data_IF_730195506689
#
_entry.id   IF_730195506689
#
_cell.length_a   1.000
_cell.length_b   1.000
_cell.length_c   1.000
_cell.angle_alpha   90.00
_cell.angle_beta   90.00
_cell.angle_gamma   90.00
#
_symmetry.space_group_name_H-M   'P 1'
#
loop_
_entity.id
_entity.type
_entity.pdbx_description
1 polymer ?
#
# COMPACT_ATOMS: atom_id res chain seq x y z
N UNK A 1 -32.54 27.99 26.66
CA UNK A 1 -31.71 27.67 25.62
C UNK A 1 -30.78 26.40 26.29
N UNK A 2 -30.87 25.55 25.84
CA UNK A 2 -29.94 24.02 26.33
C UNK A 2 -29.55 24.23 25.48
N UNK A 3 -28.13 24.24 25.77
CA UNK A 3 -26.73 24.07 25.52
C UNK A 3 -25.86 22.65 25.86
N UNK A 4 -26.53 21.55 25.31
CA UNK A 4 -26.01 20.29 25.32
C UNK A 4 -25.70 20.10 23.70
N UNK A 5 -25.05 20.02 23.23
CA UNK A 5 -24.64 19.51 22.21
C UNK A 5 -22.99 19.47 22.28
N UNK A 6 -22.96 18.39 22.96
CA UNK A 6 -21.22 18.10 23.23
C UNK A 6 -21.46 16.17 23.31
N UNK A 7 -21.13 15.38 21.80
CA UNK A 7 -20.01 15.20 21.64
C UNK A 7 -20.61 13.28 21.67
N UNK A 8 -20.86 13.31 20.07
CA UNK A 8 -21.01 11.83 19.69
C UNK A 8 -19.55 12.10 18.67
N UNK A 9 -18.55 11.31 19.00
CA UNK A 9 -17.49 11.27 18.02
C UNK A 9 -17.29 10.05 18.39
N UNK A 10 -18.06 9.20 17.40
CA UNK A 10 -18.03 8.05 17.22
C UNK A 10 -16.53 7.22 16.45
N UNK A 11 -15.99 6.58 18.02
CA UNK A 11 -15.26 5.86 17.44
C UNK A 11 -15.59 4.52 16.37
N UNK A 12 -15.51 5.10 14.96
CA UNK A 12 -15.31 3.40 14.46
C UNK A 12 -13.71 3.35 13.53
N UNK A 13 -13.53 2.42 15.51
CA UNK A 13 -12.50 1.36 14.51
C UNK A 13 -12.82 0.37 13.62
N UNK A 14 -12.49 1.00 12.48
CA UNK A 14 -12.55 -0.30 11.65
C UNK A 14 -11.19 -1.08 11.45
N UNK A 15 -11.57 -2.49 11.33
CA UNK A 15 -9.93 -3.23 10.77
C UNK A 15 -9.47 -2.90 9.63
N UNK A 16 -9.12 -1.18 9.26
CA UNK A 16 -8.30 -0.91 7.70
C UNK A 16 -7.08 -1.43 8.08
N UNK A 17 -6.56 -1.52 6.51
CA UNK A 17 -5.20 -2.17 6.56
C UNK A 17 -4.43 -0.48 6.23
N UNK A 18 -3.54 -0.95 7.28
CA UNK A 18 -2.50 0.66 7.72
C UNK A 18 -1.67 0.73 6.42
N UNK A 19 -1.93 2.17 5.55
CA UNK A 19 -1.05 2.51 4.72
C UNK A 19 0.10 3.25 5.20
N UNK A 20 1.44 2.86 5.07
CA UNK A 20 2.51 3.15 5.80
C UNK A 20 3.82 2.36 5.46
N UNK A 21 5.23 2.81 5.45
CA UNK A 21 6.32 2.16 5.28
C UNK A 21 5.97 1.04 6.20
N UNK A 22 6.69 -0.07 5.14
CA UNK A 22 7.03 -1.24 5.06
C UNK A 22 7.03 -2.17 6.48
N UNK A 23 6.83 -2.63 7.39
CA UNK A 23 7.36 -3.23 8.82
C UNK A 23 6.14 -4.59 8.79
N UNK A 24 6.25 -4.88 10.48
CA UNK A 24 6.13 -6.32 10.84
C UNK A 24 4.84 -6.71 9.87
N UNK A 25 3.56 -5.85 9.69
CA UNK A 25 1.92 -6.01 9.14
C UNK A 25 2.15 -5.75 7.97
N UNK A 26 3.24 -5.34 6.98
CA UNK A 26 3.50 -5.33 5.65
C UNK A 26 3.65 -3.43 5.47
N UNK A 27 3.23 -2.82 4.49
CA UNK A 27 3.28 -1.55 4.12
C UNK A 27 3.83 -1.89 2.71
N UNK A 28 4.27 -0.14 2.30
CA UNK A 28 4.82 0.43 1.01
C UNK A 28 6.53 0.31 1.30
N UNK A 29 6.94 -0.03 -0.15
CA UNK A 29 8.90 0.14 0.06
C UNK A 29 8.94 0.63 -1.04
N UNK A 30 9.98 1.41 -2.07
CA UNK A 30 10.10 2.06 -2.94
C UNK A 30 11.82 2.13 -3.11
N UNK A 31 12.42 1.92 -4.08
CA UNK A 31 13.91 1.95 -4.55
C UNK A 31 13.99 2.55 -5.84
N UNK A 32 15.31 3.30 -5.88
CA UNK A 32 15.62 3.83 -6.95
C UNK A 32 16.46 2.56 -7.99
N UNK A 33 15.79 2.19 -9.08
CA UNK A 33 16.60 1.22 -10.15
C UNK A 33 17.09 1.98 -10.99
N UNK A 34 17.20 2.52 -11.12
CA UNK A 34 17.88 3.60 -12.53
C UNK A 34 17.52 4.97 -12.54
N UNK A 35 17.77 5.72 -13.52
CA UNK A 35 17.18 7.11 -13.95
C UNK A 35 15.88 6.76 -13.84
N UNK A 36 15.15 7.95 -12.98
CA UNK A 36 13.72 8.28 -12.70
C UNK A 36 13.12 7.08 -12.53
N UNK A 37 13.77 5.86 -12.38
CA UNK A 37 13.11 4.37 -12.73
C UNK A 37 13.15 4.15 -11.37
N UNK A 38 11.68 3.60 -10.45
CA UNK A 38 11.77 3.00 -9.04
C UNK A 38 10.67 1.86 -9.31
N UNK A 39 10.96 0.89 -8.64
CA UNK A 39 10.46 -0.14 -8.05
C UNK A 39 9.73 0.31 -6.73
N UNK A 40 8.86 -0.35 -6.61
CA UNK A 40 7.78 0.61 -6.22
C UNK A 40 6.67 -0.85 -5.00
N UNK A 41 7.04 -1.39 -4.50
CA UNK A 41 6.85 -2.13 -3.21
C UNK A 41 5.32 -1.94 -2.64
N UNK A 42 4.45 -2.78 -2.47
CA UNK A 42 3.02 -2.49 -1.24
C UNK A 42 2.71 -4.46 -1.09
N UNK A 43 3.38 -4.50 0.07
CA UNK A 43 3.07 -5.60 1.19
C UNK A 43 1.63 -5.69 1.72
N UNK A 44 0.88 -6.90 1.86
CA UNK A 44 -0.42 -6.95 2.75
C UNK A 44 0.00 -7.26 3.97
N UNK A 45 -1.22 -7.22 4.70
CA UNK A 45 -1.43 -8.07 6.23
C UNK A 45 -1.71 -9.03 6.35
N UNK A 46 -2.00 -9.97 5.36
CA UNK A 46 -2.81 -11.14 5.35
C UNK A 46 -4.68 -10.96 5.26
N UNK A 47 -4.92 -9.75 5.25
CA UNK A 47 -6.64 -9.35 5.18
C UNK A 47 -6.76 -8.60 3.99
N UNK A 48 -5.42 -7.95 3.70
CA UNK A 48 -5.65 -7.31 2.34
C UNK A 48 -5.59 -8.22 1.20
N UNK A 49 -6.83 -7.42 0.30
CA UNK A 49 -6.86 -8.61 -1.03
C UNK A 49 -5.53 -7.94 -2.12
N UNK A 50 -5.89 -8.82 -3.47
CA UNK A 50 -4.43 -8.34 -4.27
C UNK A 50 -4.60 -7.23 -4.74
N UNK A 51 -6.03 -6.92 -5.21
CA UNK A 51 -6.75 -5.57 -6.16
C UNK A 51 -6.15 -4.37 -5.18
N UNK A 52 -6.42 -4.38 -3.41
CA UNK A 52 -6.16 -3.52 -2.75
C UNK A 52 -4.67 -2.88 -3.01
N UNK A 53 -3.53 -3.71 -3.00
CA UNK A 53 -2.04 -3.91 -2.29
C UNK A 53 -1.56 -3.23 -3.94
N UNK A 54 -2.34 -4.11 -4.69
CA UNK A 54 -2.06 -2.85 -5.89
C UNK A 54 -2.53 -1.52 -6.32
N UNK A 55 -3.73 -1.23 -6.25
CA UNK A 55 -4.22 0.20 -5.53
C UNK A 55 -3.18 1.15 -5.11
N UNK A 56 -2.52 0.61 -3.84
CA UNK A 56 -1.67 1.06 -2.32
C UNK A 56 -0.52 1.27 -3.13
N UNK A 57 0.17 0.46 -3.93
CA UNK A 57 1.52 0.70 -4.84
C UNK A 57 1.13 1.55 -6.00
N UNK A 58 0.24 1.66 -6.87
CA UNK A 58 0.18 2.50 -7.28
C UNK A 58 0.01 4.18 -6.85
N UNK A 59 -1.13 3.97 -5.39
CA UNK A 59 -0.89 5.27 -4.82
C UNK A 59 0.81 5.73 -4.60
N UNK A 60 1.62 4.61 -3.75
CA UNK A 60 3.12 5.32 -3.37
C UNK A 60 3.42 5.74 -5.02
N UNK A 61 3.63 4.97 -5.95
CA UNK A 61 4.13 5.39 -7.22
C UNK A 61 3.92 6.81 -7.12
N UNK A 62 3.08 7.80 -7.08
CA UNK A 62 2.29 8.92 -7.64
C UNK A 62 2.76 10.03 -6.44
N UNK A 63 2.89 9.37 -5.18
CA UNK A 63 3.41 10.11 -4.11
C UNK A 63 5.47 10.22 -4.20
N UNK A 64 5.45 9.05 -4.30
CA UNK A 64 7.50 9.24 -4.92
C UNK A 64 7.81 10.08 -5.70
N UNK A 65 6.76 10.09 -7.08
CA UNK A 65 7.22 10.84 -8.60
C UNK A 65 6.61 12.60 -7.95
N UNK A 66 5.71 12.54 -7.43
CA UNK A 66 5.82 13.85 -6.97
C UNK A 66 6.52 14.36 -5.56
N UNK A 67 7.06 13.68 -4.45
CA UNK A 67 8.53 14.01 -4.05
C UNK A 67 9.65 13.96 -4.65
N UNK A 68 9.92 13.27 -5.77
CA UNK A 68 10.58 13.93 -6.69
C UNK A 68 10.49 14.49 -7.97
N UNK A 69 9.72 15.50 -7.42
CA UNK A 69 9.51 16.95 -8.11
C UNK A 69 8.20 16.37 -9.68
N UNK A 70 8.36 15.14 -10.14
CA UNK A 70 7.57 15.11 -11.22
C UNK A 70 6.07 15.13 -11.32
N UNK A 71 5.58 15.48 -12.41
CA UNK A 71 3.83 15.56 -12.05
C UNK A 71 2.91 13.84 -12.46
N UNK A 72 4.00 12.76 -13.25
CA UNK A 72 3.07 11.57 -13.31
C UNK A 72 4.01 10.20 -13.34
N UNK A 73 3.75 9.43 -13.67
CA UNK A 73 4.25 8.12 -13.45
C UNK A 73 4.05 7.26 -14.76
N UNK A 74 4.79 6.45 -15.55
CA UNK A 74 4.99 5.19 -16.55
C UNK A 74 5.07 4.33 -15.80
N UNK A 75 3.93 3.22 -16.07
CA UNK A 75 4.36 1.79 -15.55
C UNK A 75 5.10 0.95 -16.51
N UNK A 76 5.91 0.22 -15.92
CA UNK A 76 7.23 -0.56 -16.98
C UNK A 76 6.82 -1.59 -17.02
N UNK A 77 6.61 -2.09 -15.51
CA UNK A 77 6.46 -3.46 -15.38
C UNK A 77 5.60 -3.39 -13.75
N UNK A 78 4.74 -4.80 -13.84
CA UNK A 78 4.19 -5.39 -12.89
C UNK A 78 4.19 -6.64 -12.50
N UNK A 79 4.08 -7.00 -11.66
CA UNK A 79 4.02 -8.58 -11.22
C UNK A 79 3.19 -8.83 -9.34
N UNK A 80 2.67 -9.24 -9.15
CA UNK A 80 1.51 -9.55 -8.27
C UNK A 80 1.82 -10.81 -8.03
N UNK A 81 1.72 -11.06 -6.37
CA UNK A 81 2.12 -12.36 -5.54
C UNK A 81 1.64 -12.43 -5.17
N UNK A 82 0.75 -14.02 -4.10
CA UNK A 82 0.22 -14.21 -3.69
C UNK A 82 0.63 -15.23 -3.11
N UNK A 83 0.73 -14.98 -1.68
CA UNK A 83 1.76 -16.40 -1.46
C UNK A 83 0.47 -16.86 -0.18
N UNK A 84 0.05 -17.96 -0.02
CA UNK A 84 -0.52 -19.23 0.62
C UNK A 84 0.47 -19.57 1.95
N UNK A 85 0.55 -19.29 2.90
CA UNK A 85 1.03 -19.86 4.37
C UNK A 85 0.04 -20.47 5.14
N UNK A 86 0.09 -21.20 5.95
CA UNK A 86 -0.70 -21.84 7.05
C UNK A 86 0.01 -20.77 8.49
N UNK A 87 -1.08 -20.82 9.20
CA UNK A 87 -0.77 -20.04 10.38
C UNK A 87 -0.54 -21.83 11.24
N UNK A 88 -0.06 -20.36 12.74
CA UNK A 88 0.25 -21.90 13.89
C UNK A 88 -1.43 -22.76 14.09
N UNK A 89 -2.15 -22.14 13.63
CA UNK A 89 -3.46 -23.39 14.23
C UNK A 89 -3.72 -24.15 13.14
N UNK A 90 -3.37 -23.80 11.78
CA UNK A 90 -3.66 -24.41 10.75
C UNK A 90 -4.36 -24.38 9.46
N UNK A 91 -4.73 -22.62 9.74
CA UNK A 91 -5.26 -22.04 8.75
C UNK A 91 -4.97 -21.28 7.85
N UNK A 92 -5.38 -21.11 6.38
CA UNK A 92 -4.53 -20.77 5.36
C UNK A 92 -4.53 -19.32 5.54
N UNK A 93 -3.46 -18.45 5.46
CA UNK A 93 -3.12 -17.23 5.47
C UNK A 93 -3.01 -16.73 3.94
N UNK A 94 -3.84 -15.55 3.24
CA UNK A 94 -3.24 -15.38 2.07
C UNK A 94 -2.29 -13.98 2.04
N UNK A 95 -1.18 -13.72 1.75
CA UNK A 95 -0.29 -12.15 2.12
C UNK A 95 -0.24 -12.39 0.32
N UNK A 96 -1.16 -10.98 -0.12
CA UNK A 96 -0.70 -9.88 -1.25
C UNK A 96 0.41 -9.92 -1.58
N UNK A 97 1.00 -9.50 -2.28
CA UNK A 97 2.37 -8.63 -2.54
C UNK A 97 2.23 -8.01 -3.96
N UNK A 98 2.41 -6.68 -4.15
CA UNK A 98 2.19 -5.97 -5.36
C UNK A 98 3.89 -5.58 -5.61
N UNK A 99 3.96 -5.85 -6.62
CA UNK A 99 5.56 -4.87 -7.32
C UNK A 99 5.23 -4.20 -8.63
N UNK A 100 5.75 -3.01 -8.36
CA UNK A 100 5.50 -2.26 -9.93
C UNK A 100 6.62 -1.45 -9.91
N UNK A 101 7.19 -1.71 -11.55
CA UNK A 101 8.40 -0.91 -11.86
C UNK A 101 7.79 0.78 -12.68
N UNK A 102 8.25 1.59 -11.99
CA UNK A 102 7.78 2.48 -12.52
C UNK A 102 8.84 3.70 -13.41
N UNK A 103 8.81 4.90 -13.82
CA UNK A 103 9.32 5.84 -14.63
C UNK A 103 8.56 7.34 -14.34
N UNK A 104 9.05 8.15 -13.58
CA UNK A 104 8.40 9.04 -13.18
C UNK A 104 8.76 10.05 -14.48
N UNK A 105 7.74 10.88 -15.06
CA UNK A 105 7.93 11.96 -15.70
C UNK A 105 6.86 13.22 -16.12
N UNK A 106 6.96 14.00 -16.38
CA UNK A 106 6.52 15.65 -16.37
C UNK A 106 5.11 15.60 -17.17
#
# INVERSE_FOLDING_TARGET
MSKYILVFTILIAGCATSYQKEGLSGGYSDIEVGKNKFLVTFSGNGYTGRSRVQQFAFQRAKELCVEKGFKSFELVNRDDQTSHTPNSNGYIVSRSRAEIVITCVN
#
